data_IF_924318612993
#
_entry.id   IF_924318612993
#
_cell.length_a   1.000
_cell.length_b   1.000
_cell.length_c   1.000
_cell.angle_alpha   90.00
_cell.angle_beta   90.00
_cell.angle_gamma   90.00
#
_symmetry.space_group_name_H-M   'P 1'
#
loop_
_entity.id
_entity.type
_entity.pdbx_description
1 polymer ?
#
# COMPACT_ATOMS: atom_id res chain seq x y z
N UNK A 1 6.02 20.64 -4.95
CA UNK A 1 5.39 21.69 -4.15
C UNK A 1 5.76 20.79 -3.08
N UNK A 2 6.75 21.81 -1.87
CA UNK A 2 6.63 21.07 -0.69
C UNK A 2 5.44 20.74 0.41
N UNK A 3 4.87 19.81 0.36
CA UNK A 3 4.22 18.51 0.88
C UNK A 3 3.62 19.25 2.42
N UNK A 4 2.45 19.72 2.21
CA UNK A 4 1.55 19.69 3.87
C UNK A 4 2.02 18.45 4.70
N UNK A 5 2.86 18.16 5.33
CA UNK A 5 3.08 17.53 6.49
C UNK A 5 1.84 18.46 7.53
N UNK A 6 1.03 17.97 8.38
CA UNK A 6 0.14 18.42 9.60
C UNK A 6 1.29 19.10 9.93
N UNK A 7 1.12 20.73 10.10
CA UNK A 7 1.94 21.12 10.52
C UNK A 7 1.97 20.83 12.30
N UNK A 8 3.24 20.60 12.65
CA UNK A 8 2.85 20.42 14.55
C UNK A 8 2.65 22.02 14.74
N UNK A 9 1.81 21.69 15.84
CA UNK A 9 0.85 23.30 16.63
C UNK A 9 1.90 24.00 16.93
N UNK A 10 1.73 25.41 16.60
CA UNK A 10 2.77 26.14 16.95
C UNK A 10 3.60 26.59 17.93
N UNK A 11 2.70 26.05 19.02
CA UNK A 11 3.60 25.94 20.30
C UNK A 11 4.55 24.89 20.17
N UNK A 12 4.21 23.92 19.54
CA UNK A 12 5.35 22.53 19.74
C UNK A 12 6.33 23.10 18.68
N UNK A 13 6.02 23.66 17.99
CA UNK A 13 7.18 24.63 17.18
C UNK A 13 8.09 25.56 17.31
N UNK A 14 7.46 26.35 18.23
CA UNK A 14 7.94 27.55 18.76
C UNK A 14 9.00 27.16 20.58
N UNK A 15 8.95 25.78 20.95
CA UNK A 15 9.14 24.79 22.07
C UNK A 15 10.60 24.14 20.92
N UNK A 16 10.63 23.53 19.86
CA UNK A 16 11.33 23.13 18.88
C UNK A 16 12.30 24.15 18.99
N UNK A 17 12.01 25.47 18.80
CA UNK A 17 12.91 26.63 17.83
C UNK A 17 13.52 26.84 18.81
N UNK A 18 12.96 27.43 19.89
CA UNK A 18 13.95 27.60 21.47
C UNK A 18 14.85 26.84 21.72
N UNK A 19 14.70 25.69 21.34
CA UNK A 19 16.06 24.53 21.59
C UNK A 19 17.07 24.58 20.51
N UNK A 20 16.92 24.97 19.41
CA UNK A 20 17.67 24.92 18.12
C UNK A 20 17.49 24.08 17.51
N UNK A 21 16.52 23.29 17.44
CA UNK A 21 16.11 22.08 16.64
C UNK A 21 15.97 22.55 15.05
N UNK A 22 16.56 22.10 14.52
CA UNK A 22 16.26 22.17 12.99
C UNK A 22 16.07 21.22 11.73
N UNK A 23 16.24 19.99 12.38
CA UNK A 23 16.41 18.51 11.62
C UNK A 23 15.34 17.45 12.18
N UNK A 24 15.27 16.27 11.55
CA UNK A 24 14.18 15.26 12.28
C UNK A 24 15.07 14.42 13.84
N UNK A 25 16.50 14.65 13.60
CA UNK A 25 17.37 13.92 14.36
C UNK A 25 17.47 14.96 15.70
N UNK A 26 17.46 16.18 15.65
CA UNK A 26 17.34 17.08 16.89
C UNK A 26 15.65 17.28 17.62
N UNK A 27 15.02 16.90 16.24
CA UNK A 27 13.29 16.31 17.02
C UNK A 27 13.47 15.18 18.18
N UNK A 28 13.81 13.85 17.59
CA UNK A 28 13.83 13.13 18.67
C UNK A 28 14.81 13.50 19.87
N UNK A 29 15.75 13.59 20.00
CA UNK A 29 16.76 14.69 20.93
C UNK A 29 15.87 15.31 21.78
N UNK A 30 14.83 15.95 21.23
CA UNK A 30 14.25 17.11 22.16
C UNK A 30 13.04 16.61 22.57
N UNK A 31 12.70 14.97 22.12
CA UNK A 31 11.44 14.96 22.61
C UNK A 31 11.98 13.68 23.56
N UNK A 32 13.26 13.14 23.53
CA UNK A 32 13.78 12.38 24.94
C UNK A 32 14.07 13.26 26.11
N UNK A 33 14.29 14.56 25.76
CA UNK A 33 14.98 15.56 26.70
C UNK A 33 13.98 15.92 27.44
N UNK A 34 12.48 15.93 26.97
CA UNK A 34 10.88 16.76 27.67
C UNK A 34 9.88 15.92 27.65
N UNK A 35 9.38 15.00 28.50
CA UNK A 35 8.35 14.00 28.50
C UNK A 35 7.03 14.84 28.07
N UNK A 36 6.91 15.86 28.25
CA UNK A 36 5.60 17.02 28.32
C UNK A 36 5.86 17.32 26.83
N UNK A 37 7.07 17.55 25.91
CA UNK A 37 6.71 17.99 24.51
C UNK A 37 6.51 16.69 23.86
N UNK A 38 7.30 15.44 24.04
CA UNK A 38 6.60 13.94 23.82
C UNK A 38 5.40 14.03 24.02
N UNK A 39 4.34 14.13 25.17
CA UNK A 39 3.04 13.51 25.26
C UNK A 39 2.36 14.88 24.12
N UNK A 40 2.60 16.25 24.02
CA UNK A 40 2.11 16.81 23.41
C UNK A 40 2.02 16.23 21.92
N UNK A 41 3.29 16.07 21.54
CA UNK A 41 3.31 15.67 19.96
C UNK A 41 2.68 14.50 19.79
N UNK A 42 2.88 13.29 20.91
CA UNK A 42 1.91 12.59 20.70
C UNK A 42 0.39 12.52 20.21
N UNK A 43 -0.28 13.67 21.63
CA UNK A 43 -2.11 13.73 21.43
C UNK A 43 -1.90 14.37 19.71
N UNK A 44 -1.21 15.28 19.53
CA UNK A 44 -1.51 15.67 18.16
C UNK A 44 -1.28 15.06 16.97
N UNK A 45 -0.60 13.88 17.38
CA UNK A 45 -0.59 12.60 15.91
C UNK A 45 -1.52 11.98 16.12
N UNK A 46 -1.93 11.52 17.44
CA UNK A 46 -3.28 11.03 17.28
C UNK A 46 -4.54 11.66 17.38
N UNK A 47 -4.68 12.73 17.12
CA UNK A 47 -5.78 13.61 17.02
C UNK A 47 -5.71 13.70 15.72
N UNK A 48 -4.74 13.78 14.88
CA UNK A 48 -4.05 14.38 13.29
C UNK A 48 -4.00 13.40 12.50
N UNK A 49 -4.32 11.41 13.22
CA UNK A 49 -4.27 10.35 12.33
C UNK A 49 -5.17 10.23 11.19
N UNK A 50 -6.40 11.16 11.48
CA UNK A 50 -7.44 11.07 10.04
C UNK A 50 -6.35 11.35 8.89
N UNK A 51 -5.99 12.73 9.19
CA UNK A 51 -5.43 13.87 8.28
C UNK A 51 -3.98 13.30 7.82
N UNK A 52 -3.57 12.49 8.64
CA UNK A 52 -2.29 12.00 8.09
C UNK A 52 -2.60 10.98 7.17
N UNK A 53 -2.90 10.14 7.55
CA UNK A 53 -3.59 9.00 6.39
C UNK A 53 -3.85 9.48 5.55
N UNK A 54 -4.80 10.58 5.25
CA UNK A 54 -5.61 11.43 3.87
C UNK A 54 -4.29 11.99 2.80
N UNK A 55 -3.39 12.38 3.92
CA UNK A 55 -2.11 12.98 3.44
C UNK A 55 -1.36 11.79 2.30
N UNK A 56 -0.80 10.64 3.35
CA UNK A 56 -0.54 10.03 3.12
C UNK A 56 -0.48 8.82 1.54
N UNK A 57 -2.27 8.76 1.66
CA UNK A 57 -3.00 8.38 0.34
C UNK A 57 -2.62 8.96 -0.61
N UNK A 58 -3.36 10.28 -0.51
CA UNK A 58 -3.44 11.55 -2.01
C UNK A 58 -1.31 11.46 -2.13
N UNK A 59 -0.46 11.32 -1.23
CA UNK A 59 1.00 11.63 -1.80
C UNK A 59 1.04 9.84 -2.99
N UNK A 60 0.65 8.85 -2.23
CA UNK A 60 0.91 7.60 -2.74
C UNK A 60 -0.19 7.60 -4.20
N UNK A 61 -1.08 8.06 -4.32
CA UNK A 61 -1.64 8.22 -5.57
C UNK A 61 -0.94 9.00 -6.42
N UNK A 62 -0.39 9.96 -6.11
CA UNK A 62 0.73 10.91 -6.92
C UNK A 62 1.75 10.32 -7.50
N UNK A 63 2.24 9.17 -6.70
CA UNK A 63 3.36 8.37 -7.52
C UNK A 63 3.28 7.84 -8.92
N UNK A 64 4.25 8.43 -9.90
CA UNK A 64 4.34 8.04 -11.15
C UNK A 64 4.81 6.77 -11.34
N UNK A 65 6.15 5.95 -10.18
CA UNK A 65 7.18 5.13 -10.62
C UNK A 65 6.61 3.75 -9.75
N UNK A 66 7.40 2.98 -9.57
CA UNK A 66 7.33 2.39 -8.44
C UNK A 66 9.42 2.54 -7.90
N UNK A 67 10.04 3.38 -8.64
CA UNK A 67 11.24 3.78 -8.12
C UNK A 67 10.56 4.91 -6.93
N UNK A 68 9.81 5.86 -6.98
CA UNK A 68 9.62 6.76 -6.08
C UNK A 68 8.41 6.33 -5.23
N UNK A 69 7.24 5.19 -5.10
CA UNK A 69 6.90 4.00 -4.08
C UNK A 69 8.37 3.45 -3.67
N UNK A 70 9.14 2.99 -4.05
CA UNK A 70 10.13 2.53 -2.84
C UNK A 70 11.40 3.78 -2.07
N UNK A 71 11.07 4.95 -2.79
CA UNK A 71 11.62 6.86 -1.88
C UNK A 71 10.73 6.85 -0.68
N UNK A 72 9.19 6.82 -1.42
CA UNK A 72 7.91 6.78 -0.28
C UNK A 72 7.76 6.15 0.83
N UNK A 73 8.26 4.69 0.64
CA UNK A 73 8.11 3.54 1.54
C UNK A 73 9.77 3.95 2.70
N UNK A 74 10.60 4.26 1.76
CA UNK A 74 11.57 4.63 2.56
C UNK A 74 11.42 5.89 3.81
N UNK A 75 10.77 6.74 3.69
CA UNK A 75 10.39 7.88 4.08
C UNK A 75 9.22 7.72 5.24
N UNK A 76 8.18 7.12 4.68
CA UNK A 76 7.54 6.64 5.67
C UNK A 76 7.04 5.04 5.68
N UNK A 77 7.94 4.11 6.46
CA UNK A 77 7.91 3.15 6.81
C UNK A 77 6.56 2.02 7.04
N UNK A 78 5.69 3.12 7.61
CA UNK A 78 4.87 2.64 8.80
C UNK A 78 3.30 2.51 7.36
N UNK A 79 3.80 2.27 6.29
CA UNK A 79 2.84 2.42 5.20
C UNK A 79 2.81 1.08 4.98
N UNK A 80 3.41 0.10 5.36
CA UNK A 80 3.92 -1.23 5.07
C UNK A 80 2.84 -2.07 6.45
N UNK A 81 2.66 -1.10 7.40
CA UNK A 81 1.71 -1.38 8.47
C UNK A 81 0.40 -2.12 8.57
N UNK A 82 0.15 -3.43 9.00
CA UNK A 82 -1.00 -4.11 8.72
C UNK A 82 -2.54 -3.00 8.75
N UNK A 83 -2.34 -1.99 9.53
CA UNK A 83 -3.16 -1.01 9.95
C UNK A 83 -3.60 -0.17 9.03
N UNK A 84 -2.27 0.41 8.22
CA UNK A 84 -2.39 0.90 7.11
C UNK A 84 -2.93 0.16 5.92
N UNK A 85 -2.24 -0.57 5.54
CA UNK A 85 -2.93 -1.61 4.50
C UNK A 85 -3.89 -1.77 4.83
N UNK A 86 -4.33 -2.29 5.84
CA UNK A 86 -6.20 -2.35 5.77
C UNK A 86 -6.89 -1.47 5.76
N UNK A 87 -6.49 0.27 5.89
CA UNK A 87 -7.10 1.33 5.81
C UNK A 87 -7.42 1.55 4.12
N UNK A 88 -5.91 0.88 3.70
CA UNK A 88 -5.84 0.99 1.89
C UNK A 88 -7.27 0.02 1.49
N UNK A 89 -7.54 -0.75 1.89
CA UNK A 89 -8.34 -2.32 1.53
C UNK A 89 -9.81 -2.10 1.68
N UNK A 90 -10.16 -1.09 2.98
CA UNK A 90 -11.30 -0.34 2.86
C UNK A 90 -11.84 0.87 2.26
N UNK A 91 -10.62 1.96 1.76
CA UNK A 91 -11.09 3.24 0.92
C UNK A 91 -11.13 1.94 -0.39
N UNK A 92 -10.15 1.10 -0.97
CA UNK A 92 -10.63 0.38 -2.29
C UNK A 92 -12.06 0.71 -2.38
N UNK A 93 -12.48 -0.43 -1.23
CA UNK A 93 -13.89 -0.54 -1.26
C UNK A 93 -14.84 0.07 -1.26
N UNK A 94 -14.35 1.54 -0.84
CA UNK A 94 -15.70 2.33 -0.31
C UNK A 94 -15.58 3.03 -1.62
N UNK A 95 -14.46 2.94 -2.51
CA UNK A 95 -14.39 3.75 -3.87
C UNK A 95 -14.93 3.27 -5.33
N UNK A 96 -14.87 1.61 -4.69
CA UNK A 96 -15.95 0.99 -5.84
C UNK A 96 -17.18 1.07 -5.43
N UNK A 97 -17.65 1.26 -4.26
CA UNK A 97 -19.33 1.47 -3.83
C UNK A 97 -19.52 2.88 -4.50
N UNK A 98 -18.61 3.76 -4.62
CA UNK A 98 -19.32 5.30 -5.01
C UNK A 98 -18.68 5.22 -6.61
N UNK A 99 -18.91 4.12 -7.61
CA UNK A 99 -18.47 4.26 -9.04
C UNK A 99 -16.75 4.95 -9.30
N UNK A 100 -16.57 4.92 -8.30
CA UNK A 100 -15.00 5.73 -8.77
C UNK A 100 -14.53 4.82 -8.72
N UNK A 101 -14.42 3.93 -10.13
CA UNK A 101 -13.39 2.67 -10.46
C UNK A 101 -11.62 2.98 -10.80
N UNK A 102 -11.41 4.21 -11.30
CA UNK A 102 -9.93 4.48 -11.73
C UNK A 102 -9.40 4.76 -10.17
N UNK A 103 -10.36 5.64 -9.17
CA UNK A 103 -9.04 5.76 -7.91
C UNK A 103 -9.02 4.38 -7.20
N UNK A 104 -9.77 3.36 -7.06
CA UNK A 104 -10.36 1.97 -6.97
C UNK A 104 -8.77 1.34 -6.91
N UNK A 105 -8.97 1.15 -8.83
CA UNK A 105 -7.77 0.78 -9.64
C UNK A 105 -6.49 1.15 -9.22
N UNK A 106 -6.45 2.41 -9.25
CA UNK A 106 -4.80 2.60 -8.63
C UNK A 106 -4.64 2.76 -7.38
N UNK A 107 -5.36 2.58 -6.44
CA UNK A 107 -5.45 2.59 -5.27
C UNK A 107 -4.66 0.63 -5.16
N UNK A 108 -5.76 0.16 -5.74
CA UNK A 108 -5.16 -1.52 -5.64
C UNK A 108 -3.83 -1.61 -6.08
N UNK A 109 -3.45 -0.99 -7.34
CA UNK A 109 -2.11 -1.46 -7.68
C UNK A 109 -0.81 -0.86 -6.53
N UNK A 110 -1.12 0.45 -6.45
CA UNK A 110 -0.08 0.80 -5.14
C UNK A 110 -0.20 0.07 -3.87
N UNK A 111 -1.60 -0.97 -3.55
CA UNK A 111 -1.86 -1.83 -2.27
C UNK A 111 -1.06 -3.25 -2.68
N UNK A 112 -0.76 -3.17 -4.09
CA UNK A 112 -0.25 -4.68 -4.32
C UNK A 112 0.73 -4.39 -4.18
N UNK A 113 2.07 -2.95 -4.96
CA UNK A 113 3.18 -3.55 -4.83
C UNK A 113 3.42 -2.64 -3.33
N UNK A 114 2.99 -2.00 -2.04
CA UNK A 114 3.36 -1.79 -1.00
C UNK A 114 3.50 -3.43 -0.12
N UNK A 115 2.60 -4.55 -0.78
CA UNK A 115 2.53 -5.42 0.26
C UNK A 115 4.05 -6.34 -0.53
N UNK A 116 4.45 -6.38 -1.66
CA UNK A 116 5.38 -7.08 -2.40
C UNK A 116 6.73 -6.62 -1.57
N UNK A 117 6.64 -4.95 -1.54
CA UNK A 117 7.83 -4.64 -1.06
C UNK A 117 7.73 -5.03 0.95
N UNK A 118 6.77 -5.03 1.19
CA UNK A 118 6.92 -5.24 2.63
C UNK A 118 7.31 -7.17 2.66
N UNK A 119 6.71 -7.90 1.92
CA UNK A 119 7.37 -9.24 1.23
C UNK A 119 8.74 -9.39 1.34
N UNK A 120 9.70 -8.85 -0.02
CA UNK A 120 10.65 -8.47 -0.10
C UNK A 120 11.63 -8.21 1.06
N UNK A 121 11.33 -7.12 1.81
CA UNK A 121 12.26 -6.46 2.84
C UNK A 121 12.21 -7.97 3.99
N UNK A 122 10.69 -8.69 4.44
CA UNK A 122 11.02 -9.70 5.70
C UNK A 122 11.71 -11.11 4.68
N UNK A 123 11.89 -11.24 3.44
CA UNK A 123 12.74 -12.02 2.98
C UNK A 123 14.05 -11.62 3.24
N UNK A 124 14.31 -10.32 2.80
CA UNK A 124 15.94 -10.32 3.06
C UNK A 124 16.36 -9.72 4.46
N UNK A 125 15.58 -9.43 5.49
CA UNK A 125 15.37 -9.52 7.01
C UNK A 125 15.99 -11.15 7.44
N UNK A 126 15.10 -12.41 7.08
CA UNK A 126 15.84 -13.18 7.09
C UNK A 126 16.55 -14.09 6.13
N UNK A 127 17.12 -13.46 5.90
CA UNK A 127 18.69 -14.21 4.66
C UNK A 127 19.75 -13.14 5.82
N UNK A 128 19.55 -11.83 6.30
CA UNK A 128 20.22 -11.27 6.79
C UNK A 128 20.40 -11.66 8.18
N UNK A 129 19.21 -11.89 8.82
CA UNK A 129 19.27 -12.87 10.69
C UNK A 129 19.08 -14.18 10.19
N UNK A 130 20.05 -15.03 10.28
CA UNK A 130 20.60 -16.21 10.83
C UNK A 130 20.34 -16.97 12.28
N UNK A 131 19.95 -15.58 12.57
CA UNK A 131 20.22 -16.21 14.37
C UNK A 131 19.34 -15.30 14.89
N UNK A 132 18.64 -15.64 15.58
CA UNK A 132 17.21 -15.35 16.70
C UNK A 132 16.24 -14.04 15.80
N UNK A 133 16.07 -13.58 15.26
CA UNK A 133 14.77 -12.84 15.34
C UNK A 133 13.32 -12.84 15.33
N UNK A 134 13.14 -11.94 16.50
CA UNK A 134 11.91 -11.95 16.95
C UNK A 134 10.55 -12.03 16.68
N UNK A 135 9.20 -11.97 16.90
CA UNK A 135 7.92 -12.21 16.60
C UNK A 135 7.71 -10.82 15.30
N UNK A 136 8.06 -11.44 13.70
CA UNK A 136 7.51 -10.77 12.79
C UNK A 136 5.95 -10.27 12.52
N UNK A 137 5.39 -9.54 12.11
CA UNK A 137 4.22 -8.86 12.33
C UNK A 137 3.43 -10.00 11.05
N UNK A 138 2.53 -10.73 11.45
CA UNK A 138 2.05 -11.83 10.97
C UNK A 138 2.03 -11.66 9.00
N UNK A 139 2.60 -11.78 7.84
CA UNK A 139 2.52 -11.63 6.67
C UNK A 139 1.18 -11.88 6.36
N UNK A 140 0.32 -10.98 5.66
CA UNK A 140 -0.70 -11.03 5.28
C UNK A 140 -1.29 -12.58 4.56
N UNK A 141 -2.01 -12.81 4.79
CA UNK A 141 -2.18 -14.48 4.46
C UNK A 141 -1.70 -14.85 2.92
N UNK A 142 -1.25 -16.10 2.51
CA UNK A 142 -0.91 -15.83 1.27
C UNK A 142 -2.40 -15.64 -0.05
N UNK A 143 -3.13 -15.92 0.70
CA UNK A 143 -4.61 -16.12 0.55
C UNK A 143 -5.12 -14.55 0.02
N UNK A 144 -5.12 -13.90 1.03
CA UNK A 144 -5.19 -12.00 1.00
C UNK A 144 -4.46 -11.71 -0.17
N UNK A 145 -3.13 -11.98 -0.50
CA UNK A 145 -2.15 -11.14 -1.44
C UNK A 145 -2.82 -11.89 -2.32
N UNK A 146 -3.13 -13.13 -2.74
CA UNK A 146 -3.70 -13.25 -4.20
C UNK A 146 -5.24 -13.14 -4.66
N UNK A 147 -5.80 -12.87 -3.33
CA UNK A 147 -7.12 -12.61 -3.59
C UNK A 147 -6.97 -10.92 -4.26
N UNK A 148 -6.44 -9.96 -3.57
CA UNK A 148 -5.74 -8.72 -4.24
C UNK A 148 -5.47 -8.45 -5.59
N UNK A 149 -4.20 -9.35 -5.29
CA UNK A 149 -3.74 -8.87 -6.62
C UNK A 149 -4.66 -9.81 -7.98
N UNK A 150 -5.29 -10.66 -7.97
CA UNK A 150 -6.65 -11.22 -8.88
C UNK A 150 -7.84 -9.70 -9.13
N UNK A 151 -7.88 -9.34 -8.04
CA UNK A 151 -9.05 -8.36 -8.52
C UNK A 151 -8.07 -6.77 -9.12
N UNK A 152 -6.91 -6.83 -8.52
CA UNK A 152 -6.02 -5.78 -9.06
C UNK A 152 -5.67 -6.29 -10.82
N UNK A 153 -5.41 -7.40 -11.04
CA UNK A 153 -5.87 -7.76 -12.71
C UNK A 153 -7.00 -7.61 -13.14
N UNK A 154 -8.07 -8.22 -12.77
CA UNK A 154 -9.03 -8.37 -12.98
C UNK A 154 -9.89 -6.91 -13.25
N UNK A 155 -9.41 -5.70 -12.44
CA UNK A 155 -10.46 -4.39 -12.23
C UNK A 155 -9.49 -3.13 -13.91
N UNK A 156 -8.12 -3.43 -13.37
CA UNK A 156 -7.27 -2.61 -14.40
C UNK A 156 -8.29 -2.37 -15.27
N UNK A 157 -7.70 -1.05 -15.42
CA UNK A 157 -8.67 0.06 -16.53
C UNK A 157 -8.88 -0.40 -17.85
N UNK A 158 -7.31 -0.65 -18.51
CA UNK A 158 -7.36 -1.44 -20.05
C UNK A 158 -6.00 -2.49 -20.27
N UNK A 159 -5.69 -3.39 -21.31
CA UNK A 159 -5.44 -4.37 -21.59
C UNK A 159 -3.58 -3.77 -20.98
N UNK A 160 -2.94 -2.77 -20.98
CA UNK A 160 -1.60 -2.47 -20.71
C UNK A 160 -1.24 -2.67 -18.93
N UNK A 161 -2.31 -1.69 -18.86
CA UNK A 161 -1.91 -2.20 -17.24
C UNK A 161 -2.68 -3.73 -16.25
N UNK A 162 -3.28 -4.39 -16.72
CA UNK A 162 -3.28 -5.60 -16.69
C UNK A 162 -2.04 -6.70 -16.98
N UNK A 163 -1.63 -6.29 -18.40
CA UNK A 163 -0.36 -6.98 -18.30
C UNK A 163 0.77 -6.24 -17.33
N UNK A 164 1.03 -5.36 -17.13
CA UNK A 164 2.10 -4.92 -15.70
C UNK A 164 1.73 -5.31 -14.39
N UNK A 165 -0.21 -5.53 -13.96
CA UNK A 165 0.09 -6.53 -13.29
C UNK A 165 -0.06 -7.85 -12.95
N UNK A 166 0.21 -8.26 -14.21
CA UNK A 166 0.71 -10.25 -14.60
C UNK A 166 1.89 -9.71 -14.57
N UNK A 167 2.93 -9.16 -15.15
CA UNK A 167 4.32 -9.28 -14.84
C UNK A 167 5.16 -8.70 -13.94
N UNK A 168 4.29 -7.79 -12.98
CA UNK A 168 4.41 -7.67 -11.28
C UNK A 168 4.34 -8.98 -10.64
N UNK A 169 3.08 -10.08 -10.72
CA UNK A 169 2.47 -10.54 -9.99
C UNK A 169 2.33 -11.93 -9.97
N UNK A 170 3.58 -12.34 -11.98
CA UNK A 170 2.66 -13.42 -12.58
C UNK A 170 2.83 -14.71 -11.68
N UNK A 171 3.68 -15.06 -10.63
CA UNK A 171 4.24 -16.52 -10.00
C UNK A 171 2.65 -16.25 -9.16
N UNK A 172 1.75 -15.54 -8.82
CA UNK A 172 0.59 -15.66 -7.96
C UNK A 172 -0.43 -16.04 -8.88
N UNK A 173 -0.35 -15.14 -10.06
CA UNK A 173 -1.75 -15.24 -11.26
C UNK A 173 -1.48 -16.58 -11.76
N UNK A 174 -0.04 -17.02 -11.88
CA UNK A 174 -0.01 -18.58 -12.77
C UNK A 174 -0.35 -19.92 -11.83
N UNK A 175 -0.54 -19.59 -10.30
CA UNK A 175 -1.26 -20.38 -9.64
C UNK A 175 -2.67 -20.80 -9.77
N UNK A 176 -2.67 -22.29 -9.45
CA UNK A 176 -4.16 -22.98 -9.35
C UNK A 176 -5.20 -21.99 -8.52
N UNK A 177 -4.93 -21.66 -7.32
CA UNK A 177 -5.45 -21.14 -6.61
C UNK A 177 -5.96 -19.53 -6.48
N UNK A 178 -5.11 -18.71 -7.77
CA UNK A 178 -5.44 -17.81 -8.55
C UNK A 178 -6.85 -18.17 -9.55
N UNK A 179 -6.65 -18.95 -9.99
CA UNK A 179 -7.55 -20.04 -11.01
C UNK A 179 -8.63 -20.21 -10.30
N UNK A 180 -9.33 -20.90 -9.33
CA UNK A 180 -10.16 -20.65 -8.37
C UNK A 180 -11.45 -19.55 -8.10
N UNK A 181 -10.21 -18.43 -7.72
CA UNK A 181 -10.88 -17.37 -6.80
C UNK A 181 -11.65 -16.13 -8.46
N UNK A 182 -10.85 -16.69 -9.26
CA UNK A 182 -11.24 -15.92 -10.97
C UNK A 182 -12.40 -16.81 -11.25
N UNK A 183 -12.59 -17.78 -11.07
CA UNK A 183 -13.77 -18.98 -11.52
C UNK A 183 -14.85 -18.77 -10.35
N UNK A 184 -14.97 -18.54 -9.40
CA UNK A 184 -15.92 -18.48 -8.36
C UNK A 184 -16.04 -17.85 -7.55
N UNK A 185 -14.74 -16.66 -7.01
CA UNK A 185 -15.18 -15.79 -6.15
C UNK A 185 -15.48 -14.12 -6.36
N UNK A 186 -15.75 -13.85 -7.75
CA UNK A 186 -16.00 -12.75 -8.72
C UNK A 186 -17.38 -12.78 -9.20
N UNK A 187 -18.54 -12.30 -8.60
CA UNK A 187 -20.21 -12.24 -9.33
C UNK A 187 -19.61 -10.99 -9.65
N UNK A 188 -20.54 -10.52 -11.15
CA UNK A 188 -20.37 -9.18 -11.64
C UNK A 188 -22.04 -9.05 -11.69
N UNK A 189 -22.25 -7.61 -10.92
CA UNK A 189 -23.91 -7.54 -10.80
C UNK A 189 -24.14 -6.82 -11.93
N UNK A 190 -23.80 -6.48 -12.99
CA UNK A 190 -23.80 -5.68 -14.12
C UNK A 190 -22.95 -6.12 -15.35
N UNK A 191 -23.82 -6.17 -16.83
CA UNK A 191 -23.38 -6.19 -18.06
C UNK A 191 -22.20 -6.08 -18.06
N UNK A 192 -21.47 -4.79 -18.27
CA UNK A 192 -20.34 -4.04 -18.18
C UNK A 192 -19.60 -4.92 -17.56
N UNK A 193 -19.56 -4.93 -16.02
CA UNK A 193 -18.69 -5.73 -15.36
C UNK A 193 -18.52 -7.39 -15.29
N UNK A 194 -19.38 -8.21 -15.87
CA UNK A 194 -19.39 -9.11 -16.46
C UNK A 194 -18.83 -9.54 -18.26
N UNK A 195 -18.63 -8.27 -18.81
CA UNK A 195 -18.18 -8.19 -19.75
C UNK A 195 -16.47 -8.06 -19.85
N UNK A 196 -16.13 -6.91 -19.07
CA UNK A 196 -14.90 -6.87 -18.45
C UNK A 196 -13.85 -8.05 -17.91
N UNK A 197 -14.70 -8.84 -16.92
CA UNK A 197 -14.45 -9.63 -15.76
C UNK A 197 -14.14 -10.99 -17.59
N UNK A 198 -14.78 -10.93 -18.44
CA UNK A 198 -14.79 -12.45 -19.61
C UNK A 198 -13.52 -12.03 -20.60
N UNK A 199 -13.34 -10.05 -21.04
CA UNK A 199 -11.99 -9.79 -21.59
C UNK A 199 -10.87 -10.23 -20.73
N UNK A 200 -10.65 -10.36 -19.12
CA UNK A 200 -9.87 -9.94 -18.35
C UNK A 200 -9.33 -11.70 -18.06
N UNK A 201 -10.67 -12.88 -18.28
CA UNK A 201 -10.57 -14.04 -18.16
C UNK A 201 -9.75 -14.41 -19.64
N UNK A 202 -9.87 -14.12 -20.62
CA UNK A 202 -9.59 -14.33 -21.75
C UNK A 202 -7.75 -13.68 -21.71
N UNK A 203 -7.44 -12.87 -21.18
CA UNK A 203 -6.22 -12.05 -21.16
C UNK A 203 -5.53 -12.65 -20.44
N UNK A 204 -5.82 -13.52 -19.21
CA UNK A 204 -4.85 -14.38 -18.28
C UNK A 204 -5.00 -15.77 -19.03
N UNK A 205 -5.60 -15.79 -19.75
CA UNK A 205 -5.41 -17.65 -20.54
C UNK A 205 -4.40 -17.33 -21.39
N UNK A 206 -4.71 -16.09 -22.38
CA UNK A 206 -3.32 -15.69 -22.94
C UNK A 206 -1.83 -15.80 -22.66
N UNK A 207 -1.78 -14.72 -21.44
CA UNK A 207 -1.00 -14.49 -20.97
C UNK A 207 -0.37 -16.10 -20.24
N UNK A 208 -0.81 -16.65 -19.76
CA UNK A 208 -0.61 -18.10 -19.07
C UNK A 208 -0.07 -18.72 -20.26
N UNK A 209 -0.43 -19.26 -21.40
CA UNK A 209 0.10 -19.53 -22.35
C UNK A 209 1.73 -19.03 -23.06
N UNK A 210 1.64 -18.14 -23.22
CA UNK A 210 2.86 -17.30 -23.67
C UNK A 210 3.94 -17.16 -22.43
N UNK A 211 3.46 -17.33 -21.00
CA UNK A 211 4.50 -17.62 -19.96
C UNK A 211 5.34 -18.92 -20.36
N UNK A 212 4.74 -20.20 -20.81
CA UNK A 212 4.42 -21.70 -21.18
C UNK A 212 5.29 -21.87 -21.87
N UNK A 213 5.25 -20.80 -23.38
CA UNK A 213 5.94 -21.00 -24.33
C UNK A 213 7.66 -20.49 -24.10
#
# INVERSE_FOLDING_TARGET
MPTPIPQLPPHVIAKLAARGVTDDEGIVAAMQDDPVLRAEIHTFLAESQAQIQQWVIRDLLALQSNQDLHQFVQRAPFVLENDFLSALKRLIHASQERDEQDAANALALRLAALIRIRADRARAQRADNSGDAGPVPEPLSQEDLLYQVVQAFLYAQDEATARQVFAEASALLLSAAAGQILDHGIQADNDQSRRRLAQRKTLLRKLRRESRS
#
